data_IF_591619079789
#
_entry.id   IF_591619079789
#
_cell.length_a   1.000
_cell.length_b   1.000
_cell.length_c   1.000
_cell.angle_alpha   90.00
_cell.angle_beta   90.00
_cell.angle_gamma   90.00
#
_symmetry.space_group_name_H-M   'P 1'
#
loop_
_entity.id
_entity.type
_entity.pdbx_description
1 polymer ?
#
# COMPACT_ATOMS: atom_id res chain seq x y z
N UNK A 1 -16.78 20.12 -4.30
CA UNK A 1 -16.51 18.82 -3.03
C UNK A 1 -16.58 18.07 -5.07
N UNK A 2 -15.27 18.33 -5.32
CA UNK A 2 -15.87 17.54 -7.30
C UNK A 2 -14.47 16.80 -7.98
N UNK A 3 -13.40 16.64 -7.10
CA UNK A 3 -12.30 16.44 -7.86
C UNK A 3 -11.59 14.91 -7.54
N UNK A 4 -12.02 14.42 -6.61
CA UNK A 4 -11.01 13.17 -6.13
C UNK A 4 -11.46 12.02 -7.10
N UNK A 5 -12.84 12.31 -8.28
CA UNK A 5 -13.23 11.16 -8.92
C UNK A 5 -12.38 11.21 -10.11
N UNK A 6 -11.72 12.25 -10.69
CA UNK A 6 -10.92 12.43 -11.89
C UNK A 6 -9.15 11.70 -10.99
N UNK A 7 -8.70 11.51 -9.79
CA UNK A 7 -7.35 11.32 -9.68
C UNK A 7 -7.18 9.66 -9.77
N UNK A 8 -6.25 9.62 -10.15
CA UNK A 8 -5.68 7.67 -10.36
C UNK A 8 -5.75 7.12 -9.03
N UNK A 9 -6.56 6.29 -8.90
CA UNK A 9 -6.66 5.61 -7.67
C UNK A 9 -5.37 4.27 -7.70
N UNK A 10 -4.04 4.65 -6.89
CA UNK A 10 -3.03 3.70 -6.92
C UNK A 10 -3.06 2.12 -5.38
N UNK A 11 -3.67 1.38 -5.94
CA UNK A 11 -3.02 0.23 -4.47
C UNK A 11 -1.52 0.10 -4.44
N UNK A 12 -1.12 0.39 -3.02
CA UNK A 12 0.36 0.16 -2.90
C UNK A 12 0.27 -1.17 -1.89
N UNK A 13 1.67 -1.76 -2.48
CA UNK A 13 2.02 -3.37 -1.48
C UNK A 13 2.86 -3.02 -0.98
N UNK A 14 2.52 -4.00 0.78
CA UNK A 14 3.74 -3.41 1.65
C UNK A 14 5.59 -3.14 0.77
N UNK A 15 5.72 -4.21 -0.10
CA UNK A 15 7.20 -3.92 -0.39
C UNK A 15 7.29 -2.57 -1.44
N UNK A 16 6.24 -1.97 -2.25
CA UNK A 16 6.33 -0.40 -2.47
C UNK A 16 6.39 0.19 -1.80
N UNK A 17 5.59 0.06 -0.56
CA UNK A 17 5.37 0.88 0.10
C UNK A 17 6.73 1.25 0.82
N UNK A 18 7.50 0.36 1.61
CA UNK A 18 8.63 0.60 2.28
C UNK A 18 10.01 0.79 1.24
N UNK A 19 10.03 0.10 -0.10
CA UNK A 19 10.90 0.90 -1.08
C UNK A 19 11.02 2.38 -1.50
N UNK A 20 9.57 2.68 -1.38
CA UNK A 20 9.06 4.27 -1.20
C UNK A 20 9.68 5.31 -0.27
N UNK A 21 9.50 4.76 0.80
CA UNK A 21 9.74 4.88 2.47
C UNK A 21 11.69 5.53 2.41
N UNK A 22 11.98 3.79 2.41
CA UNK A 22 13.22 3.84 2.20
C UNK A 22 14.13 4.87 1.08
N UNK A 23 13.64 5.21 -0.03
CA UNK A 23 14.24 5.40 -1.04
C UNK A 23 13.13 6.67 -1.96
N UNK A 24 13.18 8.52 -1.18
CA UNK A 24 12.44 8.91 -1.44
C UNK A 24 12.23 9.08 -2.94
N UNK A 25 13.56 9.25 -3.64
CA UNK A 25 13.77 9.61 -5.02
C UNK A 25 13.79 8.80 -5.71
N UNK A 26 13.60 7.56 -5.51
CA UNK A 26 13.51 6.07 -6.29
C UNK A 26 11.60 6.37 -6.71
N UNK A 27 11.30 5.35 -7.67
CA UNK A 27 10.05 5.33 -8.25
C UNK A 27 9.12 5.32 -7.48
N UNK A 28 9.07 4.34 -6.48
CA UNK A 28 8.14 4.21 -5.65
C UNK A 28 8.11 5.46 -4.30
N UNK A 29 9.26 6.47 -4.31
CA UNK A 29 9.17 7.17 -3.51
C UNK A 29 8.54 8.65 -4.31
N UNK A 30 8.82 8.75 -5.54
CA UNK A 30 7.56 9.49 -6.21
C UNK A 30 6.15 9.30 -6.09
N UNK A 31 5.90 8.13 -6.09
CA UNK A 31 4.40 7.89 -5.61
C UNK A 31 3.88 8.33 -4.84
N UNK A 32 4.49 8.36 -3.33
CA UNK A 32 4.47 8.34 -2.27
C UNK A 32 4.58 10.28 -2.46
N UNK A 33 5.23 10.96 -3.40
CA UNK A 33 5.16 12.35 -3.06
C UNK A 33 3.87 12.96 -4.01
N UNK A 34 4.04 11.90 -4.93
CA UNK A 34 2.64 12.83 -5.69
C UNK A 34 1.40 12.72 -5.02
N UNK A 35 1.20 11.62 -3.66
CA UNK A 35 0.42 11.40 -2.94
C UNK A 35 0.14 12.27 -1.78
N UNK A 36 1.25 12.45 -1.26
CA UNK A 36 1.38 13.61 -0.36
C UNK A 36 1.24 15.07 -1.14
N UNK A 37 1.57 14.86 -2.37
CA UNK A 37 1.00 16.11 -3.03
C UNK A 37 -0.80 16.46 -3.32
N UNK A 38 -1.00 15.52 -2.82
CA UNK A 38 -2.24 15.07 -3.46
C UNK A 38 -2.88 15.18 -5.10
N UNK A 39 -1.95 14.97 -5.84
CA UNK A 39 -1.99 14.77 -7.57
C UNK A 39 -2.50 13.29 -7.48
N UNK A 40 -2.40 12.07 -6.47
CA UNK A 40 -2.66 10.79 -6.42
C UNK A 40 -3.80 10.28 -5.43
N UNK A 41 -4.57 9.32 -6.04
CA UNK A 41 -4.97 8.94 -4.44
C UNK A 41 -4.57 7.27 -3.88
N UNK A 42 -3.72 7.30 -3.03
CA UNK A 42 -3.14 6.31 -2.56
C UNK A 42 -4.10 5.58 -1.65
N UNK A 43 -4.45 3.96 -1.90
CA UNK A 43 -5.22 2.96 -1.41
C UNK A 43 -4.36 1.74 -0.89
N UNK A 44 -4.45 1.36 0.28
CA UNK A 44 -3.93 0.65 0.87
C UNK A 44 -5.20 -0.25 1.82
N UNK A 45 -4.32 -1.80 2.79
CA UNK A 45 -5.01 -2.51 2.74
C UNK A 45 -4.69 -3.05 4.69
N UNK A 46 -5.34 -2.82 5.12
CA UNK A 46 -5.17 -2.68 6.87
C UNK A 46 -3.99 -4.28 6.64
N UNK A 47 -3.61 -5.25 5.87
CA UNK A 47 -3.22 -6.41 5.61
C UNK A 47 -1.78 -5.92 5.30
N UNK A 48 -1.51 -4.80 4.27
CA UNK A 48 -0.24 -4.17 3.93
C UNK A 48 0.05 -3.37 5.31
N UNK A 49 -0.36 -2.47 5.94
CA UNK A 49 -0.18 -2.01 6.81
C UNK A 49 0.32 -2.36 8.20
N UNK A 50 -0.32 -3.86 8.39
CA UNK A 50 0.19 -4.57 9.38
C UNK A 50 1.55 -5.48 9.24
N UNK A 51 1.65 -5.75 7.86
CA UNK A 51 3.28 -6.15 7.18
C UNK A 51 3.97 -5.10 7.22
N UNK A 52 4.01 -3.84 6.58
CA UNK A 52 4.77 -2.96 6.96
C UNK A 52 5.52 -2.42 8.29
N UNK A 53 4.30 -2.70 9.27
CA UNK A 53 4.80 -2.57 10.76
C UNK A 53 5.90 -3.46 11.28
N UNK A 54 4.83 -4.20 10.81
CA UNK A 54 6.05 -5.98 11.18
C UNK A 54 7.15 -5.82 10.76
N UNK A 55 7.52 -5.76 9.37
CA UNK A 55 8.62 -5.37 8.79
C UNK A 55 9.83 -4.08 8.93
N UNK A 56 9.23 -3.01 9.42
CA UNK A 56 9.26 -1.26 10.28
C UNK A 56 10.14 -2.07 11.62
N UNK A 57 9.79 -3.08 12.39
CA UNK A 57 10.31 -3.10 13.48
C UNK A 57 11.03 -4.06 13.18
N UNK A 58 10.95 -5.73 12.78
CA UNK A 58 12.29 -6.22 12.79
C UNK A 58 13.24 -5.91 11.83
N UNK A 59 13.05 -5.18 10.64
CA UNK A 59 14.42 -5.03 9.97
C UNK A 59 14.57 -3.59 9.38
N UNK A 60 13.86 -2.72 9.38
CA UNK A 60 14.55 -1.11 9.09
C UNK A 60 13.73 -0.49 10.13
N UNK A 61 13.74 -0.37 11.53
CA UNK A 61 13.39 0.19 12.76
C UNK A 61 13.41 1.91 12.01
N UNK A 62 14.42 1.99 11.87
CA UNK A 62 14.66 3.65 10.97
C UNK A 62 13.45 4.51 10.19
N UNK A 63 12.67 3.21 9.49
CA UNK A 63 11.10 3.59 8.47
C UNK A 63 10.33 4.22 9.79
N UNK A 64 10.50 3.77 11.01
CA UNK A 64 9.22 3.94 11.95
C UNK A 64 8.20 5.51 11.50
N UNK A 65 9.32 6.61 11.70
CA UNK A 65 9.29 7.83 11.38
C UNK A 65 8.19 7.99 9.98
N UNK A 66 9.01 7.57 9.14
CA UNK A 66 8.35 7.94 7.65
C UNK A 66 7.13 7.03 7.44
N UNK A 67 6.62 6.07 8.11
CA UNK A 67 5.74 5.09 8.02
C UNK A 67 4.62 5.90 8.60
N UNK A 68 4.63 6.42 9.74
CA UNK A 68 3.65 7.17 10.63
C UNK A 68 3.59 8.60 10.24
N UNK A 69 4.31 8.87 8.86
CA UNK A 69 3.85 10.46 8.37
C UNK A 69 3.54 9.98 7.69
N UNK A 70 3.31 8.86 6.55
CA UNK A 70 2.79 8.70 5.79
C UNK A 70 1.09 8.27 5.91
N UNK A 71 1.19 7.26 6.93
CA UNK A 71 -0.17 7.03 7.70
C UNK A 71 -1.06 8.61 7.87
N UNK A 72 -0.36 9.33 8.49
CA UNK A 72 -0.45 10.97 9.04
C UNK A 72 -1.27 11.43 8.01
N UNK A 73 -0.80 11.02 6.86
CA UNK A 73 -1.34 11.59 4.85
C UNK A 73 -2.46 10.98 4.47
N UNK A 74 -3.42 10.27 5.32
CA UNK A 74 -4.38 9.47 5.30
C UNK A 74 -4.55 9.23 3.84
N UNK A 75 -3.95 7.87 3.81
CA UNK A 75 -4.25 7.23 2.45
C UNK A 75 -5.75 6.27 2.69
N UNK A 76 -6.30 5.63 1.55
CA UNK A 76 -7.57 5.27 1.70
C UNK A 76 -6.99 3.68 2.21
N UNK A 77 -7.60 3.39 3.34
CA UNK A 77 -7.82 2.23 3.61
C UNK A 77 -9.32 1.28 3.44
N UNK A 78 -8.62 0.14 2.71
CA UNK A 78 -9.87 -0.37 1.97
C UNK A 78 -10.18 -1.09 3.66
N UNK A 79 -11.89 -1.78 2.93
CA UNK A 79 -12.02 -2.91 4.34
C UNK A 79 -11.53 -3.43 4.15
N UNK A 80 -11.87 -4.30 5.68
CA UNK A 80 -11.02 -5.75 5.67
C UNK A 80 -11.58 -6.64 4.75
N UNK A 81 -11.02 -7.84 4.08
CA UNK A 81 -11.47 -8.76 3.47
C UNK A 81 -12.64 -9.53 3.81
N UNK A 82 -13.26 -10.07 3.05
CA UNK A 82 -14.66 -10.46 3.06
C UNK A 82 -14.34 -11.92 2.73
N UNK A 83 -15.20 -12.97 3.22
CA UNK A 83 -15.20 -14.47 2.66
C UNK A 83 -15.22 -14.64 1.37
N UNK A 84 -15.66 -13.65 0.58
CA UNK A 84 -16.02 -13.75 -1.32
C UNK A 84 -14.49 -13.30 -1.74
N UNK A 85 -13.84 -12.22 -1.04
CA UNK A 85 -12.71 -11.98 -1.99
C UNK A 85 -12.42 -13.11 -1.39
N UNK A 86 -11.89 -13.52 -0.33
CA UNK A 86 -10.84 -14.76 0.43
C UNK A 86 -10.83 -15.54 -0.75
N UNK A 87 -12.40 -16.07 -0.90
CA UNK A 87 -12.57 -17.18 -1.45
C UNK A 87 -11.73 -17.50 -3.50
N UNK A 88 -12.47 -15.39 -3.80
CA UNK A 88 -11.69 -15.36 -5.18
C UNK A 88 -10.11 -15.51 -5.26
N UNK A 89 -9.43 -14.72 -4.25
CA UNK A 89 -7.89 -15.22 -4.01
C UNK A 89 -7.45 -16.08 -4.14
N UNK A 90 -8.21 -17.15 -3.33
CA UNK A 90 -7.75 -18.55 -2.85
C UNK A 90 -8.16 -19.40 -4.75
N UNK A 91 -9.77 -18.85 -5.46
CA UNK A 91 -9.18 -19.62 -6.80
C UNK A 91 -7.96 -19.49 -7.62
N UNK A 92 -7.91 -18.06 -7.64
CA UNK A 92 -6.67 -17.28 -8.14
C UNK A 92 -5.06 -17.65 -8.43
N UNK A 93 -4.84 -18.52 -7.14
CA UNK A 93 -3.46 -18.80 -6.19
C UNK A 93 -3.81 -20.52 -6.70
N UNK A 94 -4.84 -21.20 -6.48
CA UNK A 94 -4.86 -22.53 -7.06
C UNK A 94 -4.70 -22.84 -8.49
N UNK A 95 -5.86 -22.43 -9.51
CA UNK A 95 -5.40 -22.35 -10.43
C UNK A 95 -4.28 -21.70 -11.75
N UNK A 96 -3.43 -21.10 -10.81
CA UNK A 96 -2.16 -20.28 -11.06
C UNK A 96 -1.26 -21.36 -10.62
N UNK A 97 -1.13 -22.08 -9.59
CA UNK A 97 -0.43 -23.37 -9.35
C UNK A 97 -0.74 -24.59 -10.39
N UNK A 98 -1.77 -24.66 -10.97
CA UNK A 98 -1.66 -25.51 -11.37
C UNK A 98 -1.72 -25.42 -12.89
N UNK A 99 -1.08 -24.20 -13.53
CA UNK A 99 -0.78 -24.46 -14.60
C UNK A 99 1.27 -24.39 -14.87
N UNK A 100 1.58 -25.12 -13.64
CA UNK A 100 3.39 -25.05 -13.53
C UNK A 100 3.16 -26.24 -13.20
#
# INVERSE_FOLDING_TARGET
MTDIQKRSRIFLDTSALLAGLNSPLGASGVIISLFKAGKIVVVVSPEVIREAERVVLRKFPRLEIPLTDFLASKPIITKPITALELQRAYRIIILKIRLF
#
